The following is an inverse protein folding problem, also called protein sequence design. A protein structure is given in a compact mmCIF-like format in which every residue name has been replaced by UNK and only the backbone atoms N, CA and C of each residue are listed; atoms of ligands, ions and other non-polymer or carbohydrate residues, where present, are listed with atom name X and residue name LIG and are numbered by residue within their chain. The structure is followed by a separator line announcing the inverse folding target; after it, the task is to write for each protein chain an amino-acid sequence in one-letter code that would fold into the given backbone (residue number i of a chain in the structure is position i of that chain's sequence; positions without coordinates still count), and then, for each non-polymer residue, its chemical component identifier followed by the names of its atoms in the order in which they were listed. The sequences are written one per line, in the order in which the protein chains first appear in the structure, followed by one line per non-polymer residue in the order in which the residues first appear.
data_IF_550087124964
#
_entry.id   IF_550087124964
#
_cell.length_a   1.000
_cell.length_b   1.000
_cell.length_c   1.000
_cell.angle_alpha   90.00
_cell.angle_beta   90.00
_cell.angle_gamma   90.00
#
_symmetry.space_group_name_H-M   'P 1'
#
loop_
_entity.id
_entity.type
_entity.pdbx_description
1 polymer ?
#
# COMPACT_ATOMS: atom_id res chain seq x y z
N UNK A 1 -18.02 4.06 -12.10
CA UNK A 1 -16.47 3.44 -11.73
C UNK A 1 -16.23 5.01 -11.84
N UNK A 2 -16.48 5.79 -10.62
CA UNK A 2 -15.27 6.94 -10.28
C UNK A 2 -14.46 6.55 -9.19
N UNK A 3 -14.99 6.13 -8.35
CA UNK A 3 -13.75 5.94 -7.00
C UNK A 3 -12.37 5.14 -7.24
N UNK A 4 -12.27 4.47 -8.20
CA UNK A 4 -11.05 3.67 -8.41
C UNK A 4 -9.95 4.76 -9.32
N UNK A 5 -10.79 5.20 -10.41
CA UNK A 5 -9.74 6.63 -11.16
C UNK A 5 -9.19 7.49 -9.84
N UNK A 6 -10.14 7.97 -9.05
CA UNK A 6 -9.79 8.99 -8.39
C UNK A 6 -8.52 8.84 -7.42
N UNK A 7 -8.97 7.56 -6.73
CA UNK A 7 -7.83 6.86 -5.96
C UNK A 7 -6.49 6.77 -6.70
N UNK A 8 -6.44 6.34 -8.19
CA UNK A 8 -5.19 6.59 -8.45
C UNK A 8 -4.36 7.66 -9.47
N UNK A 9 -5.18 8.93 -9.28
CA UNK A 9 -5.00 10.34 -9.49
C UNK A 9 -4.54 10.88 -8.04
N UNK A 10 -4.85 10.56 -7.11
CA UNK A 10 -4.57 11.33 -6.03
C UNK A 10 -2.91 10.03 -5.60
N UNK A 11 -2.36 9.09 -6.08
CA UNK A 11 -1.72 8.28 -6.07
C UNK A 11 -0.14 8.63 -6.53
N UNK A 12 -0.58 9.78 -7.82
CA UNK A 12 0.88 10.67 -8.77
C UNK A 12 1.03 11.63 -8.07
N UNK A 13 0.46 12.01 -7.15
CA UNK A 13 1.14 13.16 -6.63
C UNK A 13 1.84 13.41 -5.45
N UNK A 14 1.86 11.95 -4.99
CA UNK A 14 2.70 11.60 -3.33
C UNK A 14 4.11 12.06 -4.21
N UNK A 15 5.10 12.33 -3.12
CA UNK A 15 6.10 12.40 -3.34
C UNK A 15 7.33 10.90 -2.79
N UNK A 16 8.28 10.05 -3.50
CA UNK A 16 8.24 9.24 -3.52
C UNK A 16 8.92 8.66 -1.99
N UNK A 17 8.97 9.91 -1.25
CA UNK A 17 9.16 9.71 0.47
C UNK A 17 7.95 9.32 1.29
N UNK A 18 6.66 9.97 0.65
CA UNK A 18 5.41 9.81 0.79
C UNK A 18 5.13 7.92 0.75
N UNK A 19 5.26 7.74 -0.17
CA UNK A 19 4.73 6.17 -1.23
C UNK A 19 5.60 5.37 -0.21
N UNK A 20 7.31 5.16 0.44
CA UNK A 20 7.80 4.70 1.09
C UNK A 20 7.41 4.65 2.33
N UNK A 21 7.04 6.21 2.86
CA UNK A 21 6.51 5.92 4.53
C UNK A 21 5.01 5.33 4.69
N UNK A 22 4.31 5.52 3.37
CA UNK A 22 2.63 4.32 3.38
C UNK A 22 3.08 3.46 3.66
N UNK A 23 4.29 2.80 3.14
CA UNK A 23 4.40 1.36 2.60
C UNK A 23 5.42 0.57 3.97
N UNK A 24 6.04 1.53 4.52
CA UNK A 24 5.92 0.74 6.51
C UNK A 24 4.55 1.19 7.09
N UNK A 25 4.06 1.88 6.83
CA UNK A 25 2.72 2.24 7.78
C UNK A 25 1.99 0.70 7.73
N UNK A 26 1.79 0.38 6.27
CA UNK A 26 0.83 -0.80 5.76
C UNK A 26 1.04 -2.50 6.45
N UNK A 27 2.53 -2.08 6.50
CA UNK A 27 3.81 -2.97 6.76
C UNK A 27 3.55 -3.16 8.24
N UNK A 28 3.54 -2.38 9.04
CA UNK A 28 2.87 -2.20 10.61
C UNK A 28 1.50 -3.09 11.04
N UNK A 29 0.72 -2.40 10.02
CA UNK A 29 -0.50 -2.98 10.01
C UNK A 29 -0.85 -4.28 9.74
N UNK A 30 -0.26 -5.01 8.95
CA UNK A 30 0.36 -6.36 8.46
C UNK A 30 0.41 -7.22 9.85
N UNK A 31 1.51 -6.41 10.53
CA UNK A 31 1.73 -7.26 11.77
C UNK A 31 1.36 -7.46 12.46
N UNK A 32 0.55 -6.50 12.88
CA UNK A 32 -0.60 -6.06 14.11
C UNK A 32 -1.55 -6.98 13.77
N UNK A 33 -2.40 -6.90 12.13
CA UNK A 33 -3.23 -7.72 12.27
C UNK A 33 -3.24 -9.33 11.95
N UNK A 34 -1.68 -10.03 11.94
CA UNK A 34 -0.96 -11.19 12.23
C UNK A 34 -1.07 -11.53 13.14
N UNK A 35 -0.94 -10.42 14.55
CA UNK A 35 -0.82 -11.25 15.83
C UNK A 35 -2.21 -11.13 16.10
N UNK A 36 -3.17 -10.13 15.91
CA UNK A 36 -4.74 -10.66 15.96
C UNK A 36 -5.31 -11.78 15.47
N UNK A 37 -5.33 -12.23 14.30
CA UNK A 37 -5.40 -13.32 13.72
C UNK A 37 -4.50 -14.58 15.16
N UNK A 38 -3.35 -14.56 15.12
CA UNK A 38 -2.90 -15.38 15.80
C UNK A 38 -2.96 -15.77 17.52
N UNK A 39 -4.22 -14.74 17.41
CA UNK A 39 -4.50 -14.78 18.77
C UNK A 39 -5.58 -15.36 19.16
N UNK A 40 -6.69 -15.23 17.80
CA UNK A 40 -7.45 -15.52 17.64
C UNK A 40 -8.66 -14.74 18.35
N UNK A 41 -8.38 -13.47 17.96
CA UNK A 41 -8.86 -11.98 18.22
C UNK A 41 -10.20 -12.07 16.86
N UNK A 42 -11.14 -11.20 16.97
CA UNK A 42 -12.12 -11.23 15.31
C UNK A 42 -11.82 -10.11 14.45
N UNK A 43 -11.03 -10.51 13.70
CA UNK A 43 -10.63 -9.67 12.67
C UNK A 43 -11.34 -10.32 11.45
N UNK A 44 -11.49 -9.24 10.38
CA UNK A 44 -11.85 -9.04 8.84
C UNK A 44 -10.95 -9.38 8.07
N UNK A 45 -10.86 -10.43 7.75
CA UNK A 45 -9.90 -11.55 6.74
C UNK A 45 -9.87 -10.74 5.43
N UNK A 46 -10.72 -9.70 4.52
CA UNK A 46 -10.47 -9.10 3.56
C UNK A 46 -9.39 -7.51 3.74
N UNK A 47 -9.12 -7.70 4.99
CA UNK A 47 -8.03 -6.49 5.53
C UNK A 47 -6.83 -6.78 5.20
N UNK A 48 -6.51 -8.29 5.77
CA UNK A 48 -5.29 -8.81 5.19
C UNK A 48 -5.28 -8.28 3.82
N UNK A 49 -6.14 -8.93 2.95
CA UNK A 49 -6.13 -9.00 1.52
C UNK A 49 -6.06 -7.56 0.74
N UNK A 50 -6.59 -6.95 1.58
CA UNK A 50 -6.49 -5.21 0.72
C UNK A 50 -4.90 -5.21 0.92
N UNK A 51 -4.92 -4.90 2.57
CA UNK A 51 -3.80 -4.23 2.87
C UNK A 51 -2.56 -4.92 2.32
N UNK A 52 -2.16 -6.01 1.88
CA UNK A 52 -1.18 -6.83 0.97
C UNK A 52 -1.34 -6.15 -0.83
N UNK A 53 -2.70 -6.33 -1.06
CA UNK A 53 -2.58 -5.36 -2.36
C UNK A 53 -2.26 -4.29 -2.75
N UNK A 54 -2.72 -3.46 -1.62
CA UNK A 54 -2.38 -2.17 -1.94
C UNK A 54 -0.81 -1.78 -1.65
N UNK A 55 0.00 -2.74 -0.66
CA UNK A 55 1.53 -2.36 -0.65
C UNK A 55 1.86 -3.11 -2.01
N UNK A 56 1.88 -3.66 -2.85
CA UNK A 56 1.88 -4.24 -4.27
C UNK A 56 1.77 -2.89 -4.68
N UNK A 57 0.80 -2.32 -5.10
CA UNK A 57 0.12 -1.02 -5.73
C UNK A 57 1.07 -0.08 -5.59
N UNK A 58 1.36 0.25 -4.41
CA UNK A 58 2.29 1.59 -4.00
C UNK A 58 3.97 1.12 -4.24
N UNK A 59 4.59 -0.33 -4.15
CA UNK A 59 6.23 -0.69 -4.53
C UNK A 59 5.89 -0.64 -6.07
N UNK A 60 4.69 -1.00 -6.81
CA UNK A 60 4.92 -1.13 -8.22
C UNK A 60 5.18 0.83 -8.64
N UNK A 61 4.55 1.65 -7.89
CA UNK A 61 4.42 2.61 -8.05
C UNK A 61 5.23 2.93 -8.38
N UNK A 62 6.23 2.73 -6.78
CA UNK A 62 7.54 3.23 -6.54
C UNK A 62 9.03 3.07 -7.84
N UNK A 63 8.50 1.85 -7.90
CA UNK A 63 9.37 1.36 -9.40
C UNK A 63 9.35 2.15 -10.66
N UNK A 64 8.31 2.12 -10.95
CA UNK A 64 7.74 3.25 -11.90
C UNK A 64 8.20 4.41 -11.76
N UNK A 65 8.36 5.35 -10.62
CA UNK A 65 8.58 6.75 -10.32
C UNK A 65 10.36 6.42 -10.60
N UNK A 66 11.00 5.38 -9.97
CA UNK A 66 12.46 5.44 -10.15
C UNK A 66 12.99 4.98 -11.37
N UNK A 67 12.20 4.39 -11.97
CA UNK A 67 12.95 4.05 -13.43
C UNK A 67 12.12 5.10 -14.76
N UNK A 68 11.32 6.14 -14.53
CA UNK A 68 10.94 7.25 -14.85
C UNK A 68 12.21 8.56 -14.53
N UNK A 69 12.63 8.22 -13.86
CA UNK A 69 13.90 9.27 -13.24
C UNK A 69 15.21 8.92 -13.71
N UNK A 70 15.50 7.56 -13.86
CA UNK A 70 16.58 6.86 -14.21
C UNK A 70 17.18 7.41 -15.60
N UNK A 71 15.47 7.59 -17.03
CA UNK A 71 15.50 7.52 -18.05
C UNK A 71 15.21 9.35 -18.28
N UNK A 72 15.23 10.17 -17.24
CA UNK A 72 15.42 11.78 -17.60
C UNK A 72 16.84 11.85 -17.50
#
# INVERSE_FOLDING_TARGET
MSKTKESLKQLKLLKIEDIQNKIIELKKDIILLKIKQKTKQKIKTHLLKRTKHEISQLMTLEHLYINKKIKE
#
